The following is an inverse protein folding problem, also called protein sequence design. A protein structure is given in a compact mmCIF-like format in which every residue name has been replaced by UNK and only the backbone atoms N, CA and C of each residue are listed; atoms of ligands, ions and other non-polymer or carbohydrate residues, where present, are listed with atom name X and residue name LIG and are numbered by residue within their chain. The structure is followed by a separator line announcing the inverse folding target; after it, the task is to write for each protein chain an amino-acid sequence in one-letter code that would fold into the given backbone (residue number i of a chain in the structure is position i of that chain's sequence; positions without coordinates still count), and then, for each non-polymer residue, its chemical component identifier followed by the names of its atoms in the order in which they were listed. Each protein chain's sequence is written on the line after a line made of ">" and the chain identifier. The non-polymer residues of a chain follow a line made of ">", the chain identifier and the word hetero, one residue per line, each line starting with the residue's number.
data_IF_997007722120
#
_entry.id   IF_997007722120
#
_cell.length_a   1.000
_cell.length_b   1.000
_cell.length_c   1.000
_cell.angle_alpha   90.00
_cell.angle_beta   90.00
_cell.angle_gamma   90.00
#
_symmetry.space_group_name_H-M   'P 1'
#
loop_
_entity.id
_entity.type
_entity.pdbx_description
1 polymer ?
#
# COMPACT_ATOMS: atom_id res chain seq x y z
N UNK A 1 5.28 14.48 6.90
CA UNK A 1 4.23 13.29 7.12
C UNK A 1 3.71 12.60 6.18
N UNK A 2 4.21 11.73 5.95
CA UNK A 2 3.58 11.07 4.51
C UNK A 2 2.05 10.45 5.28
N UNK A 3 0.86 10.68 4.36
CA UNK A 3 0.04 9.66 5.12
C UNK A 3 -0.63 8.75 3.82
N UNK A 4 -1.10 8.05 4.13
CA UNK A 4 -1.26 6.42 3.38
C UNK A 4 -2.99 6.53 2.93
N UNK A 5 -3.55 6.59 1.79
CA UNK A 5 -4.86 6.70 2.01
C UNK A 5 -5.03 5.29 0.81
N UNK A 6 -6.65 4.54 1.30
CA UNK A 6 -6.99 3.59 1.35
C UNK A 6 -8.46 3.44 0.26
N UNK A 7 -8.74 3.23 -0.83
CA UNK A 7 -9.59 3.50 -1.68
C UNK A 7 -10.28 2.17 -1.38
N UNK A 8 -11.72 2.36 -0.59
CA UNK A 8 -12.51 1.00 -0.56
C UNK A 8 -13.50 1.02 -1.78
N UNK A 9 -13.59 -0.25 -1.94
CA UNK A 9 -14.66 -0.44 -3.07
C UNK A 9 -16.05 0.33 -3.68
N UNK A 10 -16.48 0.27 -2.13
CA UNK A 10 -17.81 0.83 -1.83
C UNK A 10 -18.17 2.26 -2.86
N UNK A 11 -17.02 3.01 -2.79
CA UNK A 11 -17.41 4.30 -3.67
C UNK A 11 -17.86 4.07 -5.20
N UNK A 12 -16.85 2.98 -5.86
CA UNK A 12 -16.89 2.84 -7.43
C UNK A 12 -18.23 2.14 -8.05
N UNK A 13 -19.03 1.28 -7.29
CA UNK A 13 -20.00 0.68 -7.50
C UNK A 13 -21.33 1.21 -7.47
N UNK A 14 -21.67 2.59 -6.49
CA UNK A 14 -23.03 3.22 -6.11
C UNK A 14 -23.54 4.47 -7.32
N UNK A 15 -22.65 4.26 -8.79
CA UNK A 15 -23.17 5.37 -9.76
C UNK A 15 -24.15 4.40 -10.81
N UNK A 16 -23.87 3.70 -11.10
CA UNK A 16 -24.58 2.12 -11.80
C UNK A 16 -25.90 1.60 -11.91
N UNK A 17 -26.00 1.75 -10.43
CA UNK A 17 -27.75 0.93 -10.38
C UNK A 17 -28.69 1.43 -9.84
N UNK A 18 -28.98 3.40 -9.92
CA UNK A 18 -30.39 3.61 -9.56
C UNK A 18 -30.92 3.96 -10.08
N UNK A 19 -31.00 3.82 -11.20
CA UNK A 19 -31.93 4.14 -12.46
C UNK A 19 -33.25 2.62 -13.13
N UNK A 20 -32.95 1.72 -12.31
CA UNK A 20 -33.67 0.40 -12.46
C UNK A 20 -35.21 0.05 -11.89
N UNK A 21 -35.15 0.83 -10.63
CA UNK A 21 -36.32 0.01 -9.66
C UNK A 21 -37.18 1.10 -8.85
N UNK A 22 -36.77 1.89 -9.80
CA UNK A 22 -38.70 3.11 -9.32
C UNK A 22 -39.64 3.13 -10.39
N UNK A 23 -40.18 1.61 -10.48
CA UNK A 23 -41.54 1.69 -11.12
C UNK A 23 -42.34 -0.32 -10.79
N UNK A 24 -42.41 -0.11 -9.29
CA UNK A 24 -43.67 -0.90 -8.78
C UNK A 24 -43.64 -1.38 -7.71
N UNK A 25 -44.82 -0.59 -7.07
CA UNK A 25 -45.24 -1.12 -5.89
C UNK A 25 -45.30 0.12 -4.88
N UNK A 26 -46.65 0.56 -5.84
CA UNK A 26 -47.44 1.51 -4.49
C UNK A 26 -49.06 0.63 -4.70
N UNK A 27 -48.96 0.16 -3.24
CA UNK A 27 -50.29 -0.66 -3.03
C UNK A 27 -50.30 -1.25 -1.51
N UNK A 28 -50.97 -0.88 -0.56
CA UNK A 28 -51.50 -0.95 0.98
C UNK A 28 -50.00 -1.96 1.56
N UNK A 29 -49.93 -1.10 2.62
CA UNK A 29 -49.65 -1.40 4.18
C UNK A 29 -49.82 -0.21 5.26
N UNK A 30 -50.83 -0.92 6.42
CA UNK A 30 -50.93 -0.05 6.98
C UNK A 30 -50.26 0.67 8.26
N UNK A 31 -49.83 1.97 8.33
CA UNK A 31 -49.41 2.64 8.90
C UNK A 31 -49.03 2.26 10.48
N UNK A 32 -48.14 1.05 11.14
CA UNK A 32 -48.26 1.33 12.55
C UNK A 32 -46.79 2.23 12.71
N UNK A 33 -47.38 3.55 13.63
CA UNK A 33 -46.27 4.39 13.43
C UNK A 33 -45.84 3.87 14.84
N UNK A 34 -44.44 2.89 14.73
CA UNK A 34 -43.47 3.11 15.54
C UNK A 34 -42.33 4.05 15.50
N UNK A 35 -41.78 4.43 16.80
CA UNK A 35 -40.95 5.56 16.85
C UNK A 35 -40.18 5.05 16.73
N UNK A 36 -39.40 5.11 15.19
CA UNK A 36 -37.97 4.51 15.21
C UNK A 36 -37.13 5.76 15.83
N UNK A 37 -36.66 5.39 17.28
CA UNK A 37 -35.26 6.26 17.53
C UNK A 37 -34.57 6.28 16.19
N UNK A 38 -34.05 7.35 15.61
CA UNK A 38 -32.77 7.63 14.92
C UNK A 38 -31.90 7.27 15.73
N UNK A 39 -31.01 6.18 15.58
CA UNK A 39 -29.71 6.04 16.14
C UNK A 39 -28.92 6.72 14.69
N UNK A 40 -28.28 7.66 15.16
CA UNK A 40 -27.25 8.84 14.87
C UNK A 40 -26.28 7.66 14.04
N UNK A 41 -26.36 7.59 12.66
CA UNK A 41 -25.43 6.54 12.39
C UNK A 41 -23.62 7.35 12.47
N UNK A 42 -22.84 6.86 12.94
CA UNK A 42 -21.54 6.92 13.78
C UNK A 42 -21.04 7.14 12.36
N UNK A 43 -20.40 8.16 11.93
CA UNK A 43 -19.97 8.77 10.72
C UNK A 43 -19.10 7.76 10.56
N UNK A 44 -18.62 6.93 9.57
CA UNK A 44 -17.76 6.41 9.40
C UNK A 44 -16.43 6.97 9.39
N UNK A 45 -15.41 6.21 10.53
CA UNK A 45 -14.23 7.26 10.90
C UNK A 45 -13.26 6.84 9.32
N UNK A 46 -12.80 8.18 8.42
CA UNK A 46 -12.00 7.64 7.68
C UNK A 46 -10.20 6.91 7.95
N UNK A 47 -10.57 5.75 7.11
CA UNK A 47 -9.17 5.16 7.73
C UNK A 47 -7.67 6.39 6.86
N UNK A 48 -6.82 6.33 7.96
CA UNK A 48 -5.97 7.00 7.62
C UNK A 48 -4.64 6.39 7.95
N UNK A 49 -3.90 6.10 6.96
CA UNK A 49 -2.69 5.57 7.86
C UNK A 49 -1.45 6.29 7.78
N UNK A 50 -0.25 6.75 8.43
CA UNK A 50 0.68 6.82 7.79
C UNK A 50 2.16 6.01 8.17
N UNK A 51 2.56 6.18 6.68
CA UNK A 51 4.10 5.07 6.77
C UNK A 51 5.18 5.67 7.23
N UNK A 52 5.76 4.56 7.81
CA UNK A 52 6.66 4.90 9.60
C UNK A 52 7.91 5.56 8.73
N UNK A 53 8.48 5.33 7.68
CA UNK A 53 9.39 6.16 6.99
C UNK A 53 9.36 7.34 7.13
N UNK A 54 8.38 8.26 7.02
CA UNK A 54 8.00 9.48 7.39
C UNK A 54 8.44 9.91 8.69
N UNK A 55 8.92 8.71 10.09
CA UNK A 55 9.21 8.97 11.45
C UNK A 55 10.59 8.65 11.51
N UNK A 56 11.40 7.77 10.36
CA UNK A 56 12.87 7.08 10.35
C UNK A 56 13.62 7.76 10.93
N UNK A 57 13.87 9.03 11.16
CA UNK A 57 14.95 9.26 12.02
C UNK A 57 14.60 9.27 13.24
N UNK A 58 13.32 8.89 13.88
CA UNK A 58 13.13 9.18 15.01
C UNK A 58 13.15 7.15 15.76
N UNK A 59 12.81 6.72 14.78
CA UNK A 59 12.61 5.21 14.13
C UNK A 59 14.22 4.75 14.91
N UNK A 60 15.03 5.17 13.90
CA UNK A 60 16.45 4.23 13.90
C UNK A 60 17.10 4.87 15.30
N UNK A 61 16.99 5.75 15.90
CA UNK A 61 17.49 6.28 17.34
C UNK A 61 17.05 5.69 18.29
N UNK A 62 15.70 4.77 18.10
CA UNK A 62 14.95 3.68 19.12
C UNK A 62 15.07 2.13 18.81
N UNK A 63 15.78 1.68 17.46
CA UNK A 63 15.43 0.63 16.27
C UNK A 63 16.87 0.19 17.41
N UNK A 64 16.93 -0.42 18.41
CA UNK A 64 18.85 -0.87 18.86
C UNK A 64 19.23 -1.87 17.90
N UNK A 65 20.05 -1.81 17.60
CA UNK A 65 21.04 -2.62 16.83
C UNK A 65 21.17 -3.91 17.52
N UNK A 66 20.93 -4.31 18.89
CA UNK A 66 21.43 -5.22 19.71
C UNK A 66 20.29 -6.45 19.74
N UNK A 67 19.22 -6.23 18.92
CA UNK A 67 17.91 -6.51 18.57
C UNK A 67 16.49 -6.68 19.99
N UNK A 68 17.17 -5.58 20.76
CA UNK A 68 15.97 -5.84 21.79
C UNK A 68 15.74 -4.69 21.40
N UNK A 69 13.92 -4.69 21.56
CA UNK A 69 12.91 -3.83 21.48
C UNK A 69 13.11 -2.79 22.83
N UNK A 70 13.36 -1.53 22.04
CA UNK A 70 13.42 -0.23 23.13
C UNK A 70 11.72 0.30 23.31
N UNK A 71 11.69 0.06 24.87
CA UNK A 71 10.43 0.99 25.21
C UNK A 71 9.95 2.19 24.35
N UNK A 72 10.92 2.80 23.89
CA UNK A 72 10.69 4.22 23.48
C UNK A 72 10.05 3.83 22.41
N UNK A 73 9.59 3.03 21.13
CA UNK A 73 8.86 2.82 19.81
C UNK A 73 7.74 2.78 20.36
N UNK A 74 7.48 1.93 21.08
CA UNK A 74 5.56 1.88 20.98
C UNK A 74 5.28 3.03 21.88
N UNK A 75 5.96 4.07 22.69
CA UNK A 75 5.61 5.31 22.87
C UNK A 75 5.40 6.17 21.55
N UNK A 76 6.13 6.02 20.57
CA UNK A 76 6.01 6.74 18.85
C UNK A 76 4.68 6.23 18.72
N UNK A 77 4.88 5.27 18.23
CA UNK A 77 3.49 4.41 17.81
C UNK A 77 1.83 5.22 18.56
N UNK A 78 1.98 4.95 19.85
CA UNK A 78 0.91 5.70 20.73
C UNK A 78 0.60 6.90 20.39
N UNK A 79 1.94 8.02 20.43
CA UNK A 79 1.50 9.50 19.61
C UNK A 79 0.96 9.33 17.94
N UNK A 80 1.60 8.86 17.65
CA UNK A 80 1.15 8.61 16.39
C UNK A 80 -0.46 8.32 16.10
N UNK A 81 -0.92 7.49 17.00
CA UNK A 81 -2.28 6.82 17.05
C UNK A 81 -3.67 8.20 18.16
N UNK A 82 -2.88 8.86 18.77
CA UNK A 82 -3.22 10.04 19.42
C UNK A 82 -3.30 11.41 18.18
N UNK A 83 -2.75 10.94 17.52
CA UNK A 83 -2.68 12.05 15.96
C UNK A 83 -3.96 11.87 15.59
N UNK A 84 -4.37 10.69 15.45
CA UNK A 84 -5.41 10.59 14.77
C UNK A 84 -5.58 9.22 13.91
N UNK A 85 -3.72 8.87 13.37
CA UNK A 85 -3.69 7.92 12.65
C UNK A 85 -4.25 6.75 12.92
N UNK A 86 -4.84 5.81 12.15
CA UNK A 86 -6.04 4.59 12.08
C UNK A 86 -4.79 3.39 11.28
N UNK A 87 -3.81 3.39 11.22
CA UNK A 87 -2.76 2.05 10.77
C UNK A 87 -1.89 2.66 10.60
N UNK A 88 -0.72 1.80 10.03
CA UNK A 88 0.95 2.36 9.42
C UNK A 88 1.12 1.08 8.15
N UNK A 89 2.32 1.86 7.64
CA UNK A 89 2.95 1.11 6.63
C UNK A 89 4.07 0.90 6.73
N UNK A 90 4.82 -0.13 7.01
CA UNK A 90 6.14 -0.54 7.70
C UNK A 90 7.01 0.16 5.91
N UNK A 91 7.95 0.73 6.41
CA UNK A 91 9.15 0.80 5.23
C UNK A 91 10.44 -0.24 5.70
N UNK A 92 10.90 -0.66 6.75
CA UNK A 92 11.74 -2.03 7.08
C UNK A 92 11.38 -3.12 7.13
N UNK A 93 11.45 -3.84 6.29
CA UNK A 93 12.03 -5.20 6.45
C UNK A 93 13.55 -5.91 6.31
N UNK A 94 13.84 -6.54 7.35
CA UNK A 94 15.08 -6.62 7.22
C UNK A 94 15.02 -8.60 7.89
N UNK A 95 15.46 -9.12 6.85
CA UNK A 95 15.13 -10.91 6.94
C UNK A 95 14.68 -11.54 8.24
N UNK A 96 12.80 -11.11 7.46
CA UNK A 96 11.65 -11.43 8.22
C UNK A 96 11.47 -10.97 9.40
N UNK A 97 12.39 -9.85 10.11
CA UNK A 97 12.01 -8.71 10.73
C UNK A 97 11.81 -7.39 10.52
N UNK A 98 10.91 -6.80 11.18
CA UNK A 98 10.15 -5.30 10.48
C UNK A 98 10.85 -4.61 12.10
N UNK A 99 11.60 -3.35 11.86
CA UNK A 99 11.81 -2.51 12.99
C UNK A 99 12.25 -3.69 14.29
N UNK A 100 13.48 -4.86 13.74
CA UNK A 100 13.74 -5.92 14.49
C UNK A 100 12.93 -6.61 15.53
N UNK A 101 11.75 -6.57 15.05
CA UNK A 101 10.85 -7.12 15.42
C UNK A 101 10.08 -8.29 14.76
N UNK A 102 9.97 -9.70 15.50
CA UNK A 102 9.03 -10.33 14.76
C UNK A 102 8.18 -10.06 13.93
N UNK A 103 7.56 -10.88 13.28
CA UNK A 103 6.22 -10.59 12.71
C UNK A 103 5.02 -9.94 13.43
N UNK A 104 5.36 -11.35 14.59
CA UNK A 104 3.76 -11.08 14.87
C UNK A 104 4.02 -10.15 16.35
N UNK A 105 5.30 -9.77 16.77
CA UNK A 105 5.54 -8.39 17.92
C UNK A 105 5.47 -7.29 17.29
N UNK A 106 5.96 -7.12 16.08
CA UNK A 106 5.63 -5.82 15.22
C UNK A 106 3.78 -5.59 15.63
N UNK A 107 3.26 -6.75 14.90
CA UNK A 107 1.47 -6.86 15.33
C UNK A 107 0.90 -6.62 16.37
N UNK A 108 1.50 -7.34 17.26
CA UNK A 108 1.09 -7.07 18.54
C UNK A 108 1.66 -5.22 19.42
N UNK A 109 2.55 -4.71 18.62
CA UNK A 109 2.99 -3.57 19.28
C UNK A 109 1.98 -2.25 18.43
N UNK A 110 1.74 -2.52 17.56
CA UNK A 110 0.81 -1.78 16.75
C UNK A 110 -0.32 -1.73 16.88
N UNK A 111 -1.25 -3.21 17.74
CA UNK A 111 -2.50 -2.85 17.50
C UNK A 111 -2.85 -2.75 19.31
N UNK A 112 -1.79 -2.82 19.72
CA UNK A 112 -1.85 -2.10 21.41
C UNK A 112 -2.31 -0.86 21.41
N UNK A 113 -1.74 0.23 20.34
CA UNK A 113 -2.20 1.20 20.12
C UNK A 113 -3.67 1.79 19.73
N UNK A 114 -4.39 0.54 18.97
CA UNK A 114 -5.77 0.98 18.32
C UNK A 114 -5.41 1.06 16.82
N UNK A 115 -4.01 1.51 16.66
CA UNK A 115 -3.92 1.09 14.99
C UNK A 115 -3.55 -0.22 14.19
N UNK A 116 -4.12 -0.62 13.20
CA UNK A 116 -3.86 -1.81 12.40
C UNK A 116 -2.54 -1.42 11.05
N UNK A 117 -1.64 -2.76 11.43
CA UNK A 117 -0.23 -2.91 10.30
C UNK A 117 -1.15 -3.30 8.99
N UNK A 118 -0.81 -2.50 8.03
CA UNK A 118 -1.82 -2.49 6.62
C UNK A 118 -1.17 -2.94 5.31
N UNK A 119 0.35 -2.40 5.52
CA UNK A 119 1.56 -2.46 4.49
C UNK A 119 2.90 -2.58 4.84
N UNK A 120 3.52 -3.02 4.10
CA UNK A 120 5.18 -2.71 3.94
C UNK A 120 5.33 -2.56 2.95
N UNK A 121 6.33 -1.93 3.03
CA UNK A 121 7.31 -1.71 1.57
C UNK A 121 8.88 -2.56 1.90
N UNK A 122 8.36 -3.32 1.18
CA UNK A 122 9.44 -4.84 0.93
C UNK A 122 9.84 -4.76 -0.45
N UNK A 123 11.09 -4.98 -1.01
CA UNK A 123 11.53 -5.65 -2.25
C UNK A 123 12.50 -6.24 -2.35
N UNK A 124 12.48 -7.32 -3.08
CA UNK A 124 13.55 -8.02 -3.97
C UNK A 124 14.18 -8.03 -5.53
N UNK A 125 15.26 -7.14 -5.84
CA UNK A 125 15.73 -6.99 -6.99
C UNK A 125 15.86 -8.50 -7.92
N UNK A 126 15.40 -8.44 -9.19
CA UNK A 126 16.21 -9.38 -9.96
C UNK A 126 17.73 -9.31 -10.04
N UNK A 127 18.68 -10.38 -10.58
CA UNK A 127 19.85 -10.12 -10.24
C UNK A 127 20.09 -10.06 -11.97
N UNK A 128 21.47 -10.10 -11.88
CA UNK A 128 22.11 -9.88 -14.16
C UNK A 128 21.25 -11.14 -14.65
N UNK A 129 21.61 -12.31 -13.97
CA UNK A 129 21.84 -13.51 -13.95
C UNK A 129 20.33 -14.27 -14.17
N UNK A 130 19.30 -13.68 -13.30
CA UNK A 130 18.22 -14.08 -13.30
C UNK A 130 17.57 -13.39 -14.72
N UNK A 131 18.10 -12.19 -14.78
CA UNK A 131 17.42 -11.39 -16.00
C UNK A 131 17.61 -11.53 -17.13
N UNK A 132 19.41 -12.00 -17.32
CA UNK A 132 19.47 -12.35 -18.74
C UNK A 132 19.07 -14.35 -19.14
N UNK A 133 18.72 -14.88 -17.92
CA UNK A 133 18.12 -16.36 -18.23
C UNK A 133 16.58 -16.64 -18.65
N UNK A 134 15.88 -15.28 -17.62
CA UNK A 134 14.04 -14.85 -17.52
C UNK A 134 14.25 -16.20 -16.28
N UNK A 135 14.85 -16.63 -15.64
CA UNK A 135 14.85 -17.63 -14.22
C UNK A 135 14.91 -16.65 -13.05
N UNK A 136 14.07 -16.66 -12.48
CA UNK A 136 14.08 -15.94 -11.29
C UNK A 136 13.36 -16.71 -9.94
N UNK A 137 13.56 -18.17 -10.41
CA UNK A 137 12.91 -19.14 -9.08
C UNK A 137 13.62 -18.79 -7.57
N UNK A 138 14.53 -18.73 -7.59
CA UNK A 138 15.48 -18.17 -6.53
C UNK A 138 14.75 -17.03 -5.74
N UNK A 139 14.58 -15.51 -6.20
CA UNK A 139 14.09 -14.54 -5.96
C UNK A 139 12.42 -15.20 -5.56
N UNK A 140 11.91 -15.73 -6.47
CA UNK A 140 10.51 -16.43 -5.62
C UNK A 140 10.57 -17.36 -4.32
N UNK A 141 11.66 -17.83 -4.65
CA UNK A 141 11.46 -18.55 -2.93
C UNK A 141 11.41 -17.27 -1.98
N UNK A 142 12.45 -16.68 -1.78
CA UNK A 142 12.67 -15.28 -1.22
C UNK A 142 11.33 -14.74 -0.95
N UNK A 143 10.49 -14.29 -2.01
CA UNK A 143 9.57 -14.15 -1.75
C UNK A 143 8.18 -14.81 -0.77
N UNK A 144 8.26 -16.11 -1.22
CA UNK A 144 7.40 -17.25 -0.55
C UNK A 144 7.86 -16.90 1.09
N UNK A 145 9.06 -16.88 1.72
CA UNK A 145 9.01 -16.60 3.00
C UNK A 145 8.78 -15.09 3.54
N UNK A 146 9.03 -14.07 2.75
CA UNK A 146 8.50 -12.36 2.92
C UNK A 146 7.11 -12.45 2.82
N UNK A 147 5.92 -13.28 2.27
CA UNK A 147 4.57 -13.05 2.10
C UNK A 147 4.53 -14.13 3.52
N UNK A 148 5.06 -15.10 3.81
CA UNK A 148 4.15 -15.36 4.77
C UNK A 148 4.95 -15.03 5.89
N UNK A 149 5.77 -13.82 6.05
CA UNK A 149 6.30 -13.20 7.57
C UNK A 149 4.95 -11.56 7.47
N UNK A 150 4.84 -11.15 6.20
CA UNK A 150 3.40 -10.41 6.15
C UNK A 150 2.40 -10.69 6.69
N UNK A 151 1.86 -11.80 6.33
CA UNK A 151 0.92 -12.41 6.45
C UNK A 151 1.17 -12.74 8.47
N UNK A 152 2.09 -13.10 8.80
CA UNK A 152 2.06 -13.54 10.28
C UNK A 152 1.87 -11.75 11.12
N UNK A 153 2.27 -10.95 10.44
CA UNK A 153 2.40 -9.17 11.03
C UNK A 153 1.08 -9.20 10.65
N UNK A 154 0.04 -9.92 10.07
CA UNK A 154 -1.47 -9.24 9.56
C UNK A 154 -1.70 -7.83 8.44
N UNK A 155 -0.61 -7.87 8.14
CA UNK A 155 -0.57 -7.09 6.87
C UNK A 155 -1.54 -7.66 5.70
N UNK A 156 -2.30 -6.53 4.64
CA UNK A 156 -2.91 -7.12 3.48
C UNK A 156 -2.39 -6.45 2.44
N UNK A 157 -1.20 -5.58 2.40
CA UNK A 157 -0.40 -5.24 0.95
C UNK A 157 0.88 -5.66 1.86
N UNK A 158 1.52 -5.98 0.53
CA UNK A 158 3.16 -5.83 0.29
C UNK A 158 3.50 -4.68 -1.06
N UNK A 159 4.22 -3.92 -0.89
CA UNK A 159 4.14 -3.12 -2.25
C UNK A 159 6.27 -2.79 -2.18
N UNK A 160 5.95 -3.17 -3.58
CA UNK A 160 8.18 -2.89 -3.67
C UNK A 160 7.74 -1.35 -4.11
N UNK A 161 8.66 -0.96 -3.74
CA UNK A 161 8.65 0.50 -3.42
C UNK A 161 10.23 1.10 -4.16
N UNK A 162 10.45 0.31 -5.14
CA UNK A 162 11.76 0.84 -5.87
C UNK A 162 12.01 -0.53 -6.98
N UNK A 163 12.28 0.05 -8.23
CA UNK A 163 13.20 -0.27 -9.45
C UNK A 163 14.03 0.07 -10.41
N UNK A 164 15.41 0.09 -10.81
CA UNK A 164 15.96 0.73 -11.35
C UNK A 164 15.35 0.54 -12.53
N UNK A 165 15.73 1.67 -13.47
CA UNK A 165 15.07 1.57 -14.82
C UNK A 165 16.18 0.38 -15.20
N UNK A 166 14.91 -0.21 -16.06
CA UNK A 166 15.63 -1.51 -17.37
C UNK A 166 16.50 -0.81 -18.17
N UNK A 167 18.06 -1.09 -18.54
CA UNK A 167 18.52 -0.89 -19.98
C UNK A 167 17.26 -1.13 -20.92
N UNK A 168 16.58 -2.52 -20.90
CA UNK A 168 16.36 -2.56 -22.34
C UNK A 168 14.60 -2.81 -22.08
N UNK A 169 14.03 -2.80 -23.09
CA UNK A 169 12.40 -3.14 -22.46
C UNK A 169 12.39 -4.92 -22.53
N UNK A 170 12.78 -5.67 -22.71
CA UNK A 170 13.15 -7.16 -22.76
C UNK A 170 13.07 -7.07 -21.14
N UNK A 171 14.24 -6.16 -20.45
CA UNK A 171 14.25 -6.10 -19.23
C UNK A 171 13.08 -6.42 -17.93
N UNK A 172 12.43 -4.88 -18.76
CA UNK A 172 11.02 -4.51 -18.31
C UNK A 172 10.13 -5.07 -18.14
N UNK A 173 9.53 -5.82 -19.32
CA UNK A 173 9.05 -7.62 -19.25
C UNK A 173 9.17 -8.53 -18.44
N UNK A 174 10.24 -8.73 -18.35
CA UNK A 174 10.78 -9.62 -17.25
C UNK A 174 10.40 -9.32 -15.74
N UNK A 175 10.79 -7.94 -15.40
CA UNK A 175 9.70 -7.37 -13.95
C UNK A 175 8.49 -7.27 -14.14
N UNK A 176 7.56 -7.12 -15.15
CA UNK A 176 6.18 -7.31 -15.18
C UNK A 176 5.73 -8.97 -15.11
N UNK A 177 6.67 -9.73 -15.45
CA UNK A 177 6.12 -10.99 -15.20
C UNK A 177 6.51 -11.48 -13.75
N UNK A 178 7.86 -10.89 -13.41
CA UNK A 178 8.11 -11.52 -12.26
C UNK A 178 7.16 -11.08 -11.12
N UNK A 179 6.47 -9.61 -11.24
CA UNK A 179 5.81 -8.68 -10.31
C UNK A 179 3.96 -9.13 -10.44
N UNK A 180 3.88 -10.17 -11.51
CA UNK A 180 2.67 -10.87 -11.97
C UNK A 180 2.75 -12.10 -11.21
N UNK A 181 4.02 -13.02 -10.97
CA UNK A 181 3.92 -14.35 -10.26
C UNK A 181 4.07 -14.14 -8.66
N UNK A 182 4.70 -13.14 -7.83
CA UNK A 182 4.66 -12.47 -6.93
C UNK A 182 3.38 -12.39 -6.16
N UNK A 183 2.33 -11.25 -7.21
CA UNK A 183 0.86 -10.59 -7.03
C UNK A 183 0.30 -12.08 -6.93
N UNK A 184 0.58 -13.09 -7.64
CA UNK A 184 -0.22 -14.37 -7.63
C UNK A 184 0.00 -15.26 -6.73
N UNK A 185 1.10 -15.14 -5.61
CA UNK A 185 1.47 -15.74 -4.72
C UNK A 185 0.77 -15.16 -3.46
N UNK A 186 0.76 -13.45 -3.59
CA UNK A 186 0.30 -13.27 -1.91
C UNK A 186 -1.09 -13.06 -2.44
N UNK A 187 -1.84 -13.46 -3.36
CA UNK A 187 -3.30 -13.51 -3.65
C UNK A 187 -3.60 -15.02 -3.15
N UNK A 188 -2.90 -15.99 -3.31
CA UNK A 188 -3.16 -17.38 -2.80
C UNK A 188 -2.81 -17.74 -1.24
N UNK A 189 -2.21 -16.42 -0.69
CA UNK A 189 -2.01 -16.14 0.82
C UNK A 189 -3.01 -15.16 1.55
N UNK A 190 -3.60 -14.47 0.86
CA UNK A 190 -4.94 -13.34 1.01
C UNK A 190 -4.07 -12.38 1.33
N UNK A 191 -2.83 -12.04 0.29
CA UNK A 191 -2.75 -10.29 0.58
C UNK A 191 -2.94 -10.50 -0.80
N UNK A 192 -1.86 -8.73 -1.10
CA UNK A 192 -2.30 -8.16 -2.06
C UNK A 192 -0.89 -7.15 -2.45
N UNK A 193 -0.10 -8.01 -3.80
CA UNK A 193 1.21 -7.25 -4.26
C UNK A 193 0.82 -5.91 -4.60
N UNK A 194 1.64 -4.43 -4.46
CA UNK A 194 1.64 -3.58 -5.45
C UNK A 194 3.36 -2.62 -5.37
N UNK A 195 2.64 -1.83 -6.25
CA UNK A 195 4.56 -1.36 -6.81
C UNK A 195 4.17 0.48 -6.60
N UNK A 196 5.12 0.73 -5.93
CA UNK A 196 5.12 2.27 -5.48
C UNK A 196 6.02 3.33 -6.55
N UNK A 197 5.48 3.90 -6.93
CA UNK A 197 6.53 4.97 -7.39
C UNK A 197 7.17 6.20 -7.44
N UNK A 198 8.47 6.44 -7.57
CA UNK A 198 8.82 7.55 -7.63
C UNK A 198 9.13 8.22 -9.14
N UNK A 199 10.00 9.29 -9.24
CA UNK A 199 9.82 10.01 -10.47
C UNK A 199 10.67 9.33 -11.41
N UNK A 200 11.41 8.26 -11.02
CA UNK A 200 12.32 7.69 -12.63
C UNK A 200 11.53 6.87 -13.17
N UNK A 201 10.48 6.49 -12.89
CA UNK A 201 9.94 5.52 -13.33
C UNK A 201 9.32 6.30 -14.78
N UNK A 202 8.72 7.60 -14.70
CA UNK A 202 8.02 8.50 -15.83
C UNK A 202 9.12 8.45 -16.84
N UNK A 203 10.49 7.82 -16.78
CA UNK A 203 11.69 7.63 -18.12
C UNK A 203 10.74 6.51 -19.33
N UNK A 204 11.73 7.00 -20.23
CA UNK A 204 11.64 5.86 -21.11
C UNK A 204 12.69 4.77 -21.39
N UNK A 205 12.14 3.80 -21.67
CA UNK A 205 12.77 2.31 -21.75
C UNK A 205 12.27 2.03 -23.15
N UNK A 206 13.37 2.15 -24.34
CA UNK A 206 13.43 1.92 -25.87
C UNK A 206 11.95 2.70 -26.62
N UNK A 207 11.65 3.75 -25.69
CA UNK A 207 10.42 4.84 -26.29
C UNK A 207 9.62 4.80 -25.15
N UNK A 208 9.67 3.49 -24.70
CA UNK A 208 8.13 3.42 -23.61
C UNK A 208 8.76 4.21 -22.37
N UNK A 209 7.50 4.77 -21.99
CA UNK A 209 7.50 5.32 -20.31
C UNK A 209 7.17 3.94 -19.51
N UNK A 210 8.21 3.99 -18.58
CA UNK A 210 8.49 2.81 -18.09
C UNK A 210 7.29 2.29 -16.93
N UNK A 211 6.39 3.78 -16.06
CA UNK A 211 5.50 3.52 -15.68
C UNK A 211 3.87 3.21 -16.35
N UNK A 212 3.72 3.43 -17.48
CA UNK A 212 2.57 3.11 -18.33
C UNK A 212 2.51 1.68 -18.74
N UNK A 213 4.15 1.15 -19.23
CA UNK A 213 4.69 0.03 -19.65
C UNK A 213 4.10 -0.77 -17.97
N UNK A 214 4.29 -0.43 -17.64
CA UNK A 214 4.22 -1.57 -15.87
C UNK A 214 2.52 -1.91 -15.72
N UNK A 215 1.88 -1.00 -15.85
CA UNK A 215 0.87 -0.46 -15.74
C UNK A 215 -0.11 -1.21 -16.60
N UNK A 216 0.04 -1.18 -18.31
CA UNK A 216 -0.48 -1.68 -18.99
C UNK A 216 0.16 -3.36 -19.18
N UNK A 217 1.02 -3.38 -19.21
CA UNK A 217 1.71 -5.36 -18.79
C UNK A 217 1.82 -6.13 -17.62
N UNK A 218 1.14 -5.39 -16.22
CA UNK A 218 0.61 -5.87 -14.89
C UNK A 218 -0.48 -6.62 -15.17
N UNK A 219 -1.01 -7.77 -14.77
CA UNK A 219 -2.13 -8.44 -14.27
C UNK A 219 -3.19 -7.42 -13.28
N UNK A 220 -3.82 -6.82 -13.42
CA UNK A 220 -4.78 -6.33 -12.34
C UNK A 220 -5.29 -6.88 -11.26
N UNK A 221 -5.44 -8.14 -11.38
CA UNK A 221 -5.71 -9.28 -10.40
C UNK A 221 -4.81 -9.44 -9.72
N UNK A 222 -3.33 -9.58 -10.00
CA UNK A 222 -2.31 -9.61 -9.18
C UNK A 222 -1.55 -8.79 -8.63
N UNK A 223 -1.71 -7.51 -9.81
CA UNK A 223 -0.32 -6.27 -9.14
C UNK A 223 -1.44 -5.03 -9.14
N UNK A 224 -1.16 -4.32 -8.42
CA UNK A 224 -1.84 -2.94 -7.67
C UNK A 224 -0.59 -1.90 -7.95
N UNK A 225 -1.44 -0.75 -7.70
CA UNK A 225 -0.46 0.38 -7.74
C UNK A 225 -0.57 0.86 -7.00
N UNK A 226 0.22 1.87 -5.60
CA UNK A 226 0.53 2.54 -4.76
C UNK A 226 0.89 3.86 -5.18
N UNK A 227 -0.05 4.80 -5.96
CA UNK A 227 -0.06 5.99 -6.08
C UNK A 227 0.76 7.21 -5.42
N UNK A 228 2.49 7.20 -5.10
CA UNK A 228 2.74 8.66 -4.87
C UNK A 228 2.63 9.86 -5.26
N UNK A 229 2.00 10.73 -4.93
CA UNK A 229 0.56 11.31 -5.64
C UNK A 229 2.83 13.00 -6.10
N UNK A 230 3.46 13.23 -5.09
CA UNK A 230 4.31 13.91 -4.62
C UNK A 230 5.56 13.85 -6.03
N UNK A 231 5.44 12.25 -6.40
CA UNK A 231 6.49 11.90 -7.32
C UNK A 231 5.56 11.92 -8.98
N UNK A 232 4.53 11.64 -8.59
CA UNK A 232 4.09 11.80 -10.22
C UNK A 232 4.37 12.91 -10.87
N UNK A 233 3.73 14.22 -10.12
CA UNK A 233 4.46 15.85 -9.89
C UNK A 233 5.61 16.17 -10.49
N UNK A 234 6.30 15.72 -9.31
CA UNK A 234 8.11 15.46 -9.88
C UNK A 234 8.44 14.54 -10.89
N UNK A 235 7.85 13.96 -11.52
CA UNK A 235 7.84 13.30 -12.74
C UNK A 235 7.41 14.15 -14.11
N UNK A 236 6.64 15.39 -13.21
CA UNK A 236 5.85 16.15 -14.72
C UNK A 236 4.65 15.62 -15.24
N UNK A 237 4.30 14.60 -14.56
CA UNK A 237 2.90 14.34 -14.96
C UNK A 237 1.72 14.51 -13.92
N UNK A 238 0.63 14.08 -14.65
CA UNK A 238 -0.66 14.62 -13.37
C UNK A 238 -1.26 13.23 -12.71
N UNK A 239 -1.57 13.55 -11.91
CA UNK A 239 -1.78 12.55 -10.89
C UNK A 239 -3.49 12.24 -11.46
N UNK A 240 -3.71 13.23 -11.65
CA UNK A 240 -5.57 12.94 -12.54
C UNK A 240 -5.45 12.25 -13.70
N UNK A 241 -4.95 12.80 -14.62
CA UNK A 241 -4.79 11.66 -15.77
C UNK A 241 -3.88 10.51 -15.89
N UNK A 242 -3.92 10.33 -14.73
CA UNK A 242 -3.34 8.40 -14.45
C UNK A 242 -4.34 7.80 -13.89
N UNK A 243 -5.28 8.47 -13.59
CA UNK A 243 -6.36 8.09 -12.69
C UNK A 243 -7.23 7.78 -13.67
N UNK A 244 -7.69 8.43 -14.36
CA UNK A 244 -8.34 8.64 -15.61
C UNK A 244 -7.78 7.73 -16.55
N UNK A 245 -6.61 7.55 -17.42
CA UNK A 245 -6.19 6.56 -18.10
C UNK A 245 -5.83 5.10 -17.80
N UNK A 246 -6.18 5.12 -16.37
CA UNK A 246 -5.57 3.44 -15.63
C UNK A 246 -6.81 3.20 -14.55
N UNK A 247 -8.32 3.20 -15.01
CA UNK A 247 -9.10 2.94 -14.07
C UNK A 247 -8.89 1.67 -13.32
N UNK A 248 -9.19 1.82 -11.71
CA UNK A 248 -9.18 0.10 -11.29
C UNK A 248 -7.39 -0.05 -10.72
N UNK A 249 -6.58 0.43 -11.58
CA UNK A 249 -5.16 0.46 -10.89
C UNK A 249 -4.52 0.47 -9.93
N UNK A 250 -5.23 1.88 -9.54
CA UNK A 250 -4.73 2.43 -7.83
C UNK A 250 -5.57 1.80 -6.88
N UNK A 251 -5.26 1.43 -5.78
CA UNK A 251 -5.61 1.09 -4.61
C UNK A 251 -5.20 1.84 -3.06
N UNK A 252 -4.23 2.70 -3.35
CA UNK A 252 -3.31 2.93 -2.51
C UNK A 252 -3.19 4.38 -3.22
N UNK A 253 -2.86 5.37 -2.19
CA UNK A 253 -2.16 6.57 -2.73
C UNK A 253 -1.34 7.42 -1.61
N UNK A 254 -0.60 7.77 -1.98
CA UNK A 254 0.47 8.33 -0.57
C UNK A 254 0.54 10.06 -0.93
N UNK A 255 0.07 10.81 -0.08
CA UNK A 255 -0.13 12.60 -0.20
C UNK A 255 1.17 12.93 0.79
N UNK A 256 1.89 13.81 0.29
CA UNK A 256 3.13 14.16 1.53
C UNK A 256 3.07 15.69 1.18
N UNK A 257 3.02 16.15 2.52
CA UNK A 257 2.96 17.63 2.66
C UNK A 257 4.50 18.45 2.19
N UNK A 258 4.29 19.03 1.08
CA UNK A 258 5.84 19.64 0.92
C UNK A 258 6.24 20.88 1.55
N UNK A 259 5.60 21.26 2.89
CA UNK A 259 5.68 22.20 3.92
C UNK A 259 6.71 22.05 4.12
N UNK A 260 7.82 23.19 4.35
CA UNK A 260 8.95 23.24 5.72
C UNK A 260 8.54 22.56 6.80
N UNK A 261 9.07 21.53 7.19
CA UNK A 261 9.39 20.79 8.53
C UNK A 261 8.19 21.49 9.52
N UNK A 262 7.33 21.02 9.45
CA UNK A 262 6.47 21.16 11.06
C UNK A 262 7.38 20.89 12.36
N UNK A 263 8.38 21.39 12.24
CA UNK A 263 8.84 20.67 13.74
C UNK A 263 8.06 20.27 15.06
N UNK A 264 7.50 19.09 14.53
CA UNK A 264 6.77 19.15 15.65
C UNK A 264 7.83 18.87 16.74
N UNK A 265 7.76 19.56 18.18
CA UNK A 265 8.06 19.19 19.23
C UNK A 265 7.96 17.87 19.80
N UNK A 266 8.47 17.57 19.85
CA UNK A 266 8.73 16.12 20.65
C UNK A 266 8.42 15.72 21.82
#
# INVERSE_FOLDING_TARGET
>A
MEAVYFITPDIYYMRTRIYLYALAVLLMIPVTMTAQTKKKAKKARKEVAIQLYSVRDILNKVDNKDGKCDPAYTTILEKLAKMGYTGVEAANDNNGKVYNRTPQQFKKDVESTGMKVLSSHCTHGLSKEELASGDYSKSLEWWDQCIADHKAAGMKYIVAPWMDVPKTLKDLETYCAYYNEIGKRCKQQGLQFGYHNHAHEFQKVEGNVMYDYMLEHTNPEYVFFQMDVYWVVRGQNSPVDYFNKYPGRFKIFISKTTGKSVRAEW
#
